data_IF_012527864192
#
_entry.id   IF_012527864192
#
_cell.length_a   1.000
_cell.length_b   1.000
_cell.length_c   1.000
_cell.angle_alpha   90.00
_cell.angle_beta   90.00
_cell.angle_gamma   90.00
#
_symmetry.space_group_name_H-M   'P 1'
#
loop_
_entity.id
_entity.type
_entity.pdbx_description
1 polymer ?
#
# COMPACT_ATOMS: atom_id res chain seq x y z
N UNK A 1 -9.74 9.08 6.38
CA UNK A 1 -8.81 9.76 6.47
C UNK A 1 -8.05 10.44 4.79
N UNK A 2 -8.49 11.82 4.20
CA UNK A 2 -7.87 12.51 2.99
C UNK A 2 -7.00 13.29 2.88
N UNK A 3 -5.89 13.02 1.99
CA UNK A 3 -4.51 13.57 1.94
C UNK A 3 -4.58 14.49 0.66
N UNK A 4 -5.38 15.39 0.18
CA UNK A 4 -4.58 16.08 -1.07
C UNK A 4 -3.54 17.04 -1.17
N UNK A 5 -2.07 16.63 -2.14
CA UNK A 5 -1.28 17.45 -1.79
C UNK A 5 -0.50 17.53 -3.63
N UNK A 6 -1.30 18.36 -4.17
CA UNK A 6 -0.56 18.97 -5.42
C UNK A 6 -1.45 18.11 -6.43
N UNK A 7 -0.53 17.04 -7.34
CA UNK A 7 -1.19 16.46 -7.96
C UNK A 7 -1.46 14.74 -7.52
N UNK A 8 -1.32 14.37 -5.96
CA UNK A 8 -1.43 13.44 -5.47
C UNK A 8 -2.32 13.12 -4.43
N UNK A 9 -3.00 12.24 -4.80
CA UNK A 9 -4.99 12.29 -3.80
C UNK A 9 -4.77 11.01 -2.88
N UNK A 10 -4.73 10.86 -1.79
CA UNK A 10 -4.57 9.64 -1.18
C UNK A 10 -6.13 9.87 -0.15
N UNK A 11 -6.61 8.78 -0.03
CA UNK A 11 -8.03 8.15 1.22
C UNK A 11 -7.49 7.19 1.31
N UNK A 12 -7.41 7.35 3.11
CA UNK A 12 -7.25 5.97 3.48
C UNK A 12 -8.54 5.61 4.40
N UNK A 13 -9.36 4.56 4.46
CA UNK A 13 -10.18 3.96 5.33
C UNK A 13 -10.29 2.64 6.39
N UNK A 14 -10.92 2.28 6.85
CA UNK A 14 -10.68 1.49 8.30
C UNK A 14 -10.75 -0.47 6.41
N UNK A 15 -11.18 -0.34 5.71
CA UNK A 15 -11.10 -1.51 4.66
C UNK A 15 -10.55 -1.31 3.60
N UNK A 16 -9.32 -0.37 3.59
CA UNK A 16 -8.84 0.18 2.13
C UNK A 16 -8.15 1.36 2.12
N UNK A 17 -7.39 1.38 1.04
CA UNK A 17 -6.78 2.40 0.66
C UNK A 17 -6.81 3.07 -0.99
N UNK A 18 -7.28 4.32 -1.17
CA UNK A 18 -7.08 4.84 -2.67
C UNK A 18 -5.97 5.50 -2.62
N UNK A 19 -5.16 5.70 -4.11
CA UNK A 19 -4.31 6.26 -4.29
C UNK A 19 -4.13 6.69 -5.84
N UNK A 20 -4.28 8.06 -5.70
CA UNK A 20 -4.76 8.77 -7.32
C UNK A 20 -3.61 9.51 -7.51
N UNK A 21 -3.21 9.86 -8.87
CA UNK A 21 -2.14 10.91 -9.41
C UNK A 21 -2.79 11.64 -10.55
N UNK A 22 -3.00 12.82 -11.31
CA UNK A 22 -3.63 13.29 -12.04
C UNK A 22 -3.27 12.74 -13.83
N UNK A 23 -2.24 12.40 -13.79
CA UNK A 23 -2.05 11.70 -15.29
C UNK A 23 -1.53 10.23 -15.52
N UNK A 24 -1.76 9.66 -14.02
CA UNK A 24 -2.14 8.12 -14.17
C UNK A 24 -3.33 7.06 -13.59
N UNK A 25 -4.43 8.34 -13.37
CA UNK A 25 -5.67 7.64 -12.58
C UNK A 25 -5.27 7.08 -11.39
N UNK A 26 -6.12 6.37 -10.97
CA UNK A 26 -6.06 6.09 -9.42
C UNK A 26 -6.16 4.53 -9.46
N UNK A 27 -5.55 3.86 -7.96
CA UNK A 27 -5.25 2.48 -7.97
C UNK A 27 -6.13 2.33 -6.12
N UNK A 28 -6.85 1.59 -6.43
CA UNK A 28 -7.53 1.19 -5.10
C UNK A 28 -6.90 -0.18 -4.91
N UNK A 29 -6.34 -0.24 -3.02
CA UNK A 29 -5.81 -1.14 -2.43
C UNK A 29 -6.94 -1.50 -1.22
N UNK A 30 -6.97 -2.70 -1.29
CA UNK A 30 -8.08 -3.59 -0.08
C UNK A 30 -7.08 -3.73 0.90
N UNK A 31 -7.52 -3.53 2.35
CA UNK A 31 -6.47 -3.82 3.49
C UNK A 31 -6.45 -5.25 3.32
N UNK A 32 -7.23 -6.26 3.40
CA UNK A 32 -7.34 -8.05 3.04
C UNK A 32 -6.66 -8.43 2.21
N UNK A 33 -7.37 -8.17 0.80
CA UNK A 33 -6.94 -8.39 -0.39
C UNK A 33 -6.04 -8.03 -1.05
N UNK A 34 -4.31 -7.94 -1.16
CA UNK A 34 -3.53 -7.90 -1.55
C UNK A 34 -3.65 -7.66 -3.20
N UNK A 35 -4.67 -7.46 -3.65
CA UNK A 35 -5.24 -7.51 -5.47
C UNK A 35 -5.97 -5.80 -5.71
N UNK A 36 -4.80 -4.68 -5.84
CA UNK A 36 -4.86 -3.75 -6.61
C UNK A 36 -5.78 -3.52 -7.57
N UNK A 37 -6.77 -2.96 -7.62
CA UNK A 37 -7.57 -2.90 -8.70
C UNK A 37 -7.46 -1.23 -9.16
N UNK A 38 -7.60 -0.85 -10.52
CA UNK A 38 -7.42 0.27 -11.57
C UNK A 38 -8.46 1.00 -12.04
N UNK A 39 -8.69 2.38 -11.79
CA UNK A 39 -9.44 3.46 -12.28
C UNK A 39 -9.02 4.36 -13.50
N UNK A 40 -9.82 5.03 -13.98
CA UNK A 40 -8.88 6.38 -15.20
C UNK A 40 -9.80 7.67 -14.50
N UNK A 41 -9.86 7.60 -12.50
CA UNK A 41 -9.98 8.68 -12.06
C UNK A 41 -8.47 8.76 -11.25
N UNK A 42 -8.29 10.07 -10.87
CA UNK A 42 -7.30 10.27 -10.53
C UNK A 42 -7.95 10.58 -8.90
N UNK A 43 -8.47 11.27 -8.35
CA UNK A 43 -8.99 11.35 -7.23
C UNK A 43 -11.03 10.83 -6.84
N UNK A 44 -11.49 10.98 -5.83
CA UNK A 44 -12.64 10.38 -5.26
C UNK A 44 -13.27 11.55 -4.70
N UNK A 45 -14.84 11.04 -4.77
CA UNK A 45 -15.40 12.37 -4.09
C UNK A 45 -14.98 12.06 -2.56
N UNK A 46 -15.36 13.06 -1.81
CA UNK A 46 -15.17 13.47 -0.24
C UNK A 46 -16.07 12.62 0.56
N UNK A 47 -17.44 11.80 0.08
CA UNK A 47 -18.00 11.38 0.84
C UNK A 47 -18.02 9.73 0.72
N UNK A 48 -17.27 9.02 1.02
CA UNK A 48 -17.04 7.98 0.81
C UNK A 48 -17.01 6.71 2.16
N UNK A 49 -17.99 6.83 2.96
CA UNK A 49 -17.93 6.10 4.30
C UNK A 49 -17.91 4.51 4.37
N UNK A 50 -18.41 3.82 2.78
CA UNK A 50 -18.74 2.42 3.12
C UNK A 50 -17.93 1.89 1.46
N UNK A 51 -17.34 0.51 1.50
CA UNK A 51 -16.94 -0.14 0.70
C UNK A 51 -17.49 -0.26 -1.01
N UNK A 52 -18.73 -0.43 -0.51
CA UNK A 52 -20.13 0.18 -1.66
C UNK A 52 -20.27 1.24 -2.39
N UNK A 53 -19.47 2.50 -1.71
CA UNK A 53 -19.64 3.28 -2.55
C UNK A 53 -18.94 3.94 -3.22
N UNK A 54 -17.40 3.08 -3.22
CA UNK A 54 -16.77 2.60 -3.85
C UNK A 54 -17.07 3.06 -5.84
N UNK A 55 -16.36 3.73 -6.53
CA UNK A 55 -16.64 4.06 -7.82
C UNK A 55 -16.30 2.28 -8.63
N UNK A 56 -17.12 1.80 -9.70
CA UNK A 56 -16.27 0.49 -10.28
C UNK A 56 -14.58 0.68 -10.68
N UNK A 57 -13.89 0.03 -9.69
CA UNK A 57 -12.41 -0.33 -10.36
C UNK A 57 -12.26 -1.64 -11.18
N UNK A 58 -11.16 -1.94 -11.82
CA UNK A 58 -11.17 -2.47 -12.72
C UNK A 58 -9.50 -3.24 -12.78
N UNK A 59 -9.23 -4.72 -13.34
CA UNK A 59 -8.11 -4.78 -13.66
C UNK A 59 -7.42 -4.03 -15.29
N UNK A 60 -6.49 -3.37 -15.07
CA UNK A 60 -5.79 -2.55 -16.32
C UNK A 60 -6.00 -2.95 -17.53
N UNK A 61 -6.20 -3.32 -18.85
CA UNK A 61 -6.39 -3.63 -19.97
C UNK A 61 -5.76 -2.39 -20.41
N UNK A 62 -5.00 -3.68 -21.52
CA UNK A 62 -3.94 -3.55 -22.27
C UNK A 62 -2.65 -2.33 -21.71
N UNK A 63 -1.40 -2.47 -22.71
CA UNK A 63 -0.51 -1.94 -22.30
C UNK A 63 -0.29 -0.59 -21.53
N UNK A 64 -0.92 0.50 -22.14
CA UNK A 64 -1.07 1.55 -21.58
C UNK A 64 -1.89 1.80 -20.12
N UNK A 65 -2.71 0.98 -19.84
CA UNK A 65 -2.98 1.19 -18.03
C UNK A 65 -2.41 0.41 -17.63
N UNK A 66 -1.83 -0.97 -17.94
CA UNK A 66 -0.65 -1.78 -16.96
C UNK A 66 0.79 -0.61 -16.91
N UNK A 67 0.89 0.14 -18.08
CA UNK A 67 2.28 1.07 -17.36
C UNK A 67 1.91 2.32 -16.24
N UNK A 68 0.65 2.82 -16.35
CA UNK A 68 0.13 3.65 -15.11
C UNK A 68 -0.40 3.50 -14.13
N UNK A 69 -1.17 1.58 -13.83
CA UNK A 69 -1.28 1.15 -12.82
C UNK A 69 0.03 0.69 -12.12
N UNK A 70 0.93 0.32 -13.23
CA UNK A 70 2.20 -0.23 -12.31
C UNK A 70 2.90 1.31 -11.66
N UNK A 71 3.39 2.26 -12.55
CA UNK A 71 3.15 3.40 -11.71
C UNK A 71 2.82 3.99 -10.54
N UNK A 72 1.73 3.98 -10.43
CA UNK A 72 0.60 3.82 -9.30
C UNK A 72 1.18 3.12 -8.36
N UNK A 73 1.33 1.87 -8.40
CA UNK A 73 1.35 0.12 -7.56
C UNK A 73 3.05 0.90 -6.87
N UNK A 74 3.66 1.36 -7.78
CA UNK A 74 5.60 1.28 -6.96
C UNK A 74 5.23 2.89 -6.12
N UNK A 75 4.48 4.08 -6.71
CA UNK A 75 4.25 5.03 -5.70
C UNK A 75 4.05 4.74 -4.73
N UNK A 76 2.55 4.09 -4.53
CA UNK A 76 1.71 3.86 -3.65
C UNK A 76 2.80 2.84 -2.06
N UNK A 77 3.22 2.02 -2.69
CA UNK A 77 4.19 1.75 -1.49
C UNK A 77 5.67 1.95 -1.54
N UNK A 78 5.78 3.03 -2.21
CA UNK A 78 6.55 4.50 -1.86
C UNK A 78 6.61 5.07 -0.70
N UNK A 79 5.01 5.62 -0.88
CA UNK A 79 4.65 6.62 -0.18
C UNK A 79 4.39 6.11 1.19
N UNK A 80 3.85 4.89 1.70
CA UNK A 80 3.40 3.78 2.71
C UNK A 80 4.97 3.86 3.14
N UNK A 81 6.29 3.46 2.57
CA UNK A 81 7.59 3.68 3.04
C UNK A 81 8.26 4.54 3.96
N UNK A 82 7.43 5.73 3.38
CA UNK A 82 8.03 6.74 3.41
C UNK A 82 7.01 7.38 4.71
N UNK A 83 5.85 7.22 4.77
CA UNK A 83 5.30 7.31 6.01
C UNK A 83 5.39 6.68 7.38
N UNK A 84 6.14 5.32 7.05
CA UNK A 84 6.07 4.25 8.16
C UNK A 84 7.91 4.82 8.70
N UNK A 85 8.67 5.43 7.80
CA UNK A 85 10.04 6.26 7.71
C UNK A 85 9.44 7.64 8.60
N UNK A 86 8.60 8.27 8.75
CA UNK A 86 8.75 8.91 9.05
C UNK A 86 7.94 9.26 10.26
N UNK A 87 7.02 7.95 10.70
CA UNK A 87 6.60 7.71 11.75
C UNK A 87 7.65 7.62 12.89
N UNK A 88 8.15 6.53 12.01
CA UNK A 88 9.83 6.38 13.26
C UNK A 88 10.68 7.23 13.65
N UNK A 89 10.71 8.71 12.89
CA UNK A 89 12.13 9.51 12.62
C UNK A 89 10.78 10.30 14.10
N UNK A 90 9.55 10.80 13.59
CA UNK A 90 8.71 11.88 14.44
C UNK A 90 8.14 11.29 15.90
N UNK A 91 8.13 10.14 15.65
CA UNK A 91 7.61 9.78 16.64
C UNK A 91 8.01 8.55 17.89
N UNK A 92 9.30 8.12 17.39
CA UNK A 92 10.62 7.01 17.49
C UNK A 92 9.89 5.45 17.27
N UNK A 93 10.90 4.40 17.48
CA UNK A 93 10.75 3.32 17.51
C UNK A 93 10.03 2.58 18.21
N UNK A 94 9.88 2.64 19.37
CA UNK A 94 9.11 2.47 20.60
C UNK A 94 7.91 2.16 20.17
N UNK A 95 6.98 3.70 19.80
CA UNK A 95 5.74 3.72 19.41
C UNK A 95 5.43 2.62 18.52
N UNK A 96 5.70 2.44 17.79
CA UNK A 96 5.74 1.48 16.21
C UNK A 96 5.85 0.19 16.76
N UNK A 97 6.95 -0.53 17.79
CA UNK A 97 6.54 -1.46 18.24
C UNK A 97 5.47 -1.86 19.32
N UNK A 98 4.71 -0.89 19.94
CA UNK A 98 3.88 -1.10 20.32
C UNK A 98 2.41 -1.29 19.68
N UNK A 99 2.38 -0.57 18.43
CA UNK A 99 1.70 -0.70 17.45
C UNK A 99 1.32 -2.20 17.10
N UNK A 100 2.73 -2.87 16.36
CA UNK A 100 2.75 -3.85 15.62
C UNK A 100 2.64 -5.02 16.88
N UNK A 101 2.90 -4.98 18.13
CA UNK A 101 2.24 -5.64 19.07
C UNK A 101 1.26 -6.23 19.04
N UNK A 102 0.20 -4.76 18.83
CA UNK A 102 -1.07 -4.84 18.98
C UNK A 102 -1.92 -5.42 17.56
N UNK A 103 -1.30 -6.02 16.73
CA UNK A 103 -1.65 -6.55 15.67
C UNK A 103 -2.05 -8.23 15.63
N UNK A 104 -3.22 -8.81 15.08
CA UNK A 104 -3.50 -9.77 15.53
C UNK A 104 -2.14 -10.64 14.59
N UNK A 105 -1.82 -10.69 13.56
CA UNK A 105 -0.83 -11.13 13.06
C UNK A 105 0.05 -10.42 12.34
N UNK A 106 1.27 -10.16 13.49
CA UNK A 106 2.00 -9.45 12.74
C UNK A 106 3.37 -10.42 11.78
N UNK A 107 3.07 -9.48 10.37
CA UNK A 107 4.42 -9.86 9.57
C UNK A 107 5.92 -9.66 9.66
N UNK A 108 5.87 -8.49 9.98
CA UNK A 108 7.12 -7.75 9.73
C UNK A 108 7.16 -6.39 10.82
N UNK A 109 8.75 -6.91 11.46
CA UNK A 109 9.21 -6.69 12.38
C UNK A 109 9.11 -4.61 12.04
N UNK A 110 8.98 -3.72 13.22
CA UNK A 110 8.62 -2.67 13.31
C UNK A 110 9.76 -2.17 12.69
N UNK A 111 10.98 -2.24 13.20
CA UNK A 111 12.24 -1.44 12.64
C UNK A 111 12.11 -1.82 11.39
N UNK A 112 11.71 -3.03 10.58
CA UNK A 112 11.90 -3.01 8.91
C UNK A 112 10.40 -3.04 8.52
N UNK A 113 9.58 -2.35 8.86
CA UNK A 113 8.27 -1.88 8.10
C UNK A 113 8.93 -1.29 6.98
N UNK A 114 9.19 -0.09 7.16
CA UNK A 114 9.54 0.84 6.01
C UNK A 114 10.68 0.51 5.04
N UNK A 115 11.69 -0.86 5.67
CA UNK A 115 12.10 -1.37 4.72
C UNK A 115 11.50 -2.53 3.42
N UNK A 116 10.72 -3.07 4.00
CA UNK A 116 10.19 -3.95 3.67
C UNK A 116 8.75 -3.60 2.67
N UNK A 117 8.71 -2.28 3.08
CA UNK A 117 7.62 -1.40 1.88
C UNK A 117 8.45 -1.21 0.70
N UNK A 118 9.84 -0.29 0.51
CA UNK A 118 10.34 -0.19 -0.06
C UNK A 118 11.18 -0.78 -0.82
N UNK A 119 11.28 -2.29 -0.15
CA UNK A 119 11.70 -3.66 -1.20
C UNK A 119 10.03 -3.83 -2.01
N UNK A 120 8.87 -4.06 -1.44
CA UNK A 120 8.03 -4.47 -2.53
C UNK A 120 7.67 -3.12 -3.47
N UNK A 121 8.11 -2.02 -3.42
CA UNK A 121 7.69 -0.93 -4.80
C UNK A 121 8.74 -1.57 -5.56
N UNK A 122 9.82 -1.96 -5.21
CA UNK A 122 10.83 -2.49 -6.55
C UNK A 122 10.26 -3.82 -7.18
N UNK A 123 9.09 -4.54 -6.95
CA UNK A 123 8.74 -5.48 -7.34
C UNK A 123 7.46 -5.42 -8.55
N UNK A 124 7.43 -5.94 -9.26
CA UNK A 124 6.31 -6.21 -10.26
C UNK A 124 5.34 -6.48 -9.81
N UNK A 125 4.36 -5.75 -10.13
CA UNK A 125 2.92 -6.23 -9.86
C UNK A 125 2.26 -7.80 -10.52
N UNK A 126 3.13 -7.96 -11.55
CA UNK A 126 2.60 -8.81 -12.54
C UNK A 126 3.44 -10.11 -12.52
N UNK A 127 4.32 -10.35 -11.60
CA UNK A 127 5.43 -11.41 -12.16
C UNK A 127 5.38 -12.33 -10.14
N UNK A 128 4.27 -13.06 -9.87
CA UNK A 128 4.23 -14.34 -8.86
C UNK A 128 4.76 -15.15 -9.50
N UNK A 129 5.84 -15.23 -9.84
CA UNK A 129 6.15 -16.53 -10.08
C UNK A 129 7.23 -17.31 -9.00
N UNK A 130 7.79 -16.32 -8.07
CA UNK A 130 8.52 -16.52 -6.73
C UNK A 130 7.78 -16.94 -5.26
N UNK A 131 7.41 -17.13 -4.62
CA UNK A 131 7.33 -16.78 -3.43
C UNK A 131 7.63 -15.99 -2.64
N UNK A 132 7.21 -14.83 -2.86
CA UNK A 132 7.65 -13.38 -2.17
C UNK A 132 8.02 -13.63 -0.70
N UNK A 133 7.18 -14.29 -0.05
CA UNK A 133 7.71 -14.95 1.36
C UNK A 133 8.94 -15.22 1.58
N UNK A 134 9.47 -15.95 0.56
CA UNK A 134 11.27 -16.11 0.54
C UNK A 134 12.24 -15.53 0.89
N UNK A 135 11.87 -13.96 -0.09
CA UNK A 135 12.74 -13.04 -0.10
C UNK A 135 12.16 -12.07 1.45
N UNK A 136 11.02 -12.19 1.65
CA UNK A 136 10.41 -11.34 2.86
C UNK A 136 11.01 -11.62 3.83
N UNK A 137 12.14 -13.16 4.07
CA UNK A 137 12.34 -13.58 5.46
C UNK A 137 13.34 -12.27 5.92
N UNK A 138 14.23 -11.68 5.78
CA UNK A 138 14.99 -10.81 6.01
C UNK A 138 13.99 -9.78 6.97
N UNK A 139 13.28 -9.49 6.87
CA UNK A 139 11.94 -8.36 6.87
C UNK A 139 10.89 -8.81 8.12
N UNK A 140 10.60 -10.41 7.99
CA UNK A 140 9.82 -11.00 8.78
C UNK A 140 9.76 -10.83 10.19
N UNK A 141 8.96 -10.95 11.18
CA UNK A 141 9.24 -11.92 12.50
C UNK A 141 9.30 -13.67 12.33
N UNK A 142 10.50 -13.81 12.99
CA UNK A 142 10.31 -15.49 12.56
C UNK A 142 9.77 -15.88 13.84
N UNK A 143 8.36 -17.21 13.23
CA UNK A 143 8.03 -17.43 13.94
C UNK A 143 8.54 -18.91 14.38
N UNK A 144 8.57 -18.47 15.87
CA UNK A 144 9.46 -19.99 16.55
C UNK A 144 8.23 -20.76 16.47
N UNK A 145 8.29 -21.90 15.96
CA UNK A 145 7.05 -22.75 16.25
C UNK A 145 7.49 -23.34 18.11
N UNK A 146 5.88 -22.90 18.71
CA UNK A 146 6.29 -23.53 20.24
C UNK A 146 5.06 -24.73 19.68
#
# INVERSE_FOLDING_TARGET
YRLDRQELHVCLWGFGMFFGQRDLGGLYLNRFEFSPLWAPVESLALEIHWPNELPVFARPRGGAQWRRARKLWKSSLRWIANYESWVRSNVGLAYRRECVSAWLRPFVRAEKSAAAWRFLSRQEWEHHNQPLIQQLNHYTIRTSRS
#
